data_IF_465817586463
#
_entry.id   IF_465817586463
#
_cell.length_a   1.000
_cell.length_b   1.000
_cell.length_c   1.000
_cell.angle_alpha   90.00
_cell.angle_beta   90.00
_cell.angle_gamma   90.00
#
_symmetry.space_group_name_H-M   'P 1'
#
loop_
_entity.id
_entity.type
_entity.pdbx_description
1 polymer ?
#
# COMPACT_ATOMS: atom_id res chain seq x y z
N UNK A 1 7.55 -12.47 12.85
CA UNK A 1 6.21 -11.84 12.82
C UNK A 1 5.28 -13.28 12.47
N UNK A 2 4.43 -13.77 13.11
CA UNK A 2 3.34 -14.72 12.83
C UNK A 2 2.69 -14.61 11.48
N UNK A 3 2.01 -15.53 11.05
CA UNK A 3 0.75 -15.19 9.76
C UNK A 3 -0.09 -14.34 10.06
N UNK A 4 -0.33 -14.34 11.25
CA UNK A 4 -1.59 -12.84 11.78
C UNK A 4 -1.43 -11.86 11.77
N UNK A 5 0.02 -11.49 12.48
CA UNK A 5 0.73 -9.90 12.35
C UNK A 5 1.11 -9.91 11.22
N UNK A 6 1.65 -10.51 9.97
CA UNK A 6 1.72 -10.08 8.86
C UNK A 6 0.95 -9.78 7.98
N UNK A 7 -0.61 -11.09 8.26
CA UNK A 7 -1.98 -10.22 7.65
C UNK A 7 -2.62 -9.24 8.02
N UNK A 8 -2.06 -8.85 9.20
CA UNK A 8 -3.12 -7.40 9.84
C UNK A 8 -2.21 -6.47 9.17
N UNK A 9 -0.65 -6.49 8.82
CA UNK A 9 0.39 -5.44 8.70
C UNK A 9 -0.10 -5.38 6.96
N UNK A 10 -0.21 -6.60 6.09
CA UNK A 10 -0.96 -6.32 4.45
C UNK A 10 -2.43 -6.20 5.14
N UNK A 11 -3.05 -6.30 5.45
CA UNK A 11 -4.59 -5.19 5.73
C UNK A 11 -4.48 -3.77 5.94
N UNK A 12 -3.40 -3.43 6.80
CA UNK A 12 -3.12 -2.26 6.84
C UNK A 12 -2.85 -1.32 5.64
N UNK A 13 -1.63 -1.91 5.10
CA UNK A 13 -1.13 -1.72 3.75
C UNK A 13 -1.92 -0.83 2.84
N UNK A 14 -3.13 -2.04 2.73
CA UNK A 14 -4.61 -1.87 1.31
C UNK A 14 -5.59 -0.93 1.52
N UNK A 15 -5.60 -0.25 3.05
CA UNK A 15 -6.62 0.78 3.51
C UNK A 15 -5.42 1.40 3.56
N UNK A 16 -4.57 2.11 3.88
CA UNK A 16 -3.58 3.12 3.39
C UNK A 16 -3.34 3.28 1.65
N UNK A 17 -3.14 1.83 0.71
CA UNK A 17 -3.31 2.16 -0.70
C UNK A 17 -4.56 2.82 -0.94
N UNK A 18 -5.98 2.22 -0.62
CA UNK A 18 -7.29 2.91 -0.83
C UNK A 18 -7.25 4.14 -0.48
N UNK A 19 -6.79 4.57 0.03
CA UNK A 19 -7.02 5.61 0.78
C UNK A 19 -6.27 6.80 -0.13
N UNK A 20 -5.12 6.12 -0.77
CA UNK A 20 -3.92 7.51 -0.92
C UNK A 20 -4.22 7.04 -2.62
N UNK A 21 -4.89 5.88 -3.29
CA UNK A 21 -5.55 5.60 -4.28
C UNK A 21 -6.51 6.99 -4.47
N UNK A 22 -7.25 7.19 -3.92
CA UNK A 22 -8.84 7.97 -3.41
C UNK A 22 -8.40 9.66 -3.54
N UNK A 23 -7.02 9.95 -3.01
CA UNK A 23 -6.65 11.39 -2.52
C UNK A 23 -6.18 11.79 -3.90
N UNK A 24 -5.19 10.75 -4.69
CA UNK A 24 -4.56 10.54 -6.11
C UNK A 24 -5.91 11.32 -7.08
N UNK A 25 -7.09 10.49 -7.14
CA UNK A 25 -8.05 10.41 -7.75
C UNK A 25 -8.05 12.40 -7.98
N UNK A 26 -8.64 13.03 -6.45
CA UNK A 26 -8.91 14.01 -6.38
C UNK A 26 -8.17 14.93 -6.90
N UNK A 27 -6.99 14.52 -6.42
CA UNK A 27 -5.78 15.98 -6.74
C UNK A 27 -5.61 15.81 -7.99
N UNK A 28 -5.52 14.57 -8.78
CA UNK A 28 -5.42 14.71 -10.50
C UNK A 28 -6.49 15.12 -11.18
N UNK A 29 -7.42 15.37 -10.45
CA UNK A 29 -8.99 15.85 -10.72
C UNK A 29 -9.10 17.31 -10.85
N UNK A 30 -8.27 17.94 -10.47
CA UNK A 30 -7.83 19.30 -9.59
C UNK A 30 -6.86 20.06 -10.51
N UNK A 31 -6.20 19.18 -11.28
CA UNK A 31 -4.86 19.36 -12.05
C UNK A 31 -3.63 20.04 -11.18
N UNK A 32 -3.54 18.81 -9.66
CA UNK A 32 -2.49 18.80 -9.01
C UNK A 32 -1.48 18.16 -9.70
N UNK A 33 0.27 18.16 -8.99
CA UNK A 33 0.85 17.44 -9.26
C UNK A 33 0.51 16.02 -8.02
N UNK A 34 0.57 14.90 -8.85
CA UNK A 34 0.55 13.69 -8.16
C UNK A 34 1.75 12.32 -8.24
N UNK A 35 2.56 13.40 -8.41
CA UNK A 35 3.96 12.68 -8.53
C UNK A 35 4.42 11.76 -7.08
N UNK A 36 4.24 12.74 -6.42
CA UNK A 36 4.12 12.60 -4.65
C UNK A 36 3.41 11.04 -4.09
N UNK A 37 2.09 11.01 -4.60
CA UNK A 37 1.17 10.20 -4.16
C UNK A 37 1.21 8.83 -4.92
N UNK A 38 1.87 8.77 -6.22
CA UNK A 38 2.52 7.68 -7.35
C UNK A 38 3.26 7.05 -6.37
N UNK A 39 4.45 7.93 -6.01
CA UNK A 39 5.85 7.29 -5.46
C UNK A 39 5.28 6.59 -4.35
N UNK A 40 4.08 7.18 -3.68
CA UNK A 40 3.66 6.47 -2.26
C UNK A 40 3.06 5.04 -2.31
N UNK A 41 2.08 5.04 -3.55
CA UNK A 41 1.08 3.80 -3.89
C UNK A 41 2.81 2.86 -4.29
N UNK A 42 3.56 3.50 -5.26
CA UNK A 42 4.32 2.19 -5.57
C UNK A 42 5.57 2.01 -4.57
N UNK A 43 5.60 2.43 -3.61
CA UNK A 43 6.41 1.86 -2.33
C UNK A 43 5.27 1.27 -1.47
N UNK A 44 4.04 0.91 -1.36
CA UNK A 44 3.15 0.22 -0.65
C UNK A 44 2.99 -0.81 -1.60
N UNK A 45 2.97 -0.87 -2.92
CA UNK A 45 3.18 -1.85 -3.35
C UNK A 45 4.30 -2.75 -3.36
N UNK A 46 5.46 -2.20 -3.06
CA UNK A 46 6.77 -3.12 -2.46
C UNK A 46 6.90 -3.64 -1.42
N UNK A 47 6.05 -3.06 -0.75
CA UNK A 47 5.91 -3.32 1.00
C UNK A 47 4.98 -4.69 0.64
N UNK A 48 3.70 -4.73 0.62
CA UNK A 48 2.90 -5.32 0.17
C UNK A 48 3.79 -6.81 -0.57
N UNK A 49 4.08 -6.65 -1.43
CA UNK A 49 4.76 -7.57 -2.34
C UNK A 49 5.74 -8.65 -1.33
N UNK A 50 7.42 -7.48 -0.42
CA UNK A 50 7.69 -8.12 0.58
C UNK A 50 7.07 -8.92 1.22
N UNK A 51 5.63 -8.69 2.03
CA UNK A 51 5.03 -8.69 3.47
C UNK A 51 4.24 -10.37 2.81
N UNK A 52 3.82 -10.38 1.54
CA UNK A 52 3.13 -11.51 1.27
C UNK A 52 4.47 -12.47 0.84
N UNK A 53 5.55 -12.07 0.54
CA UNK A 53 6.94 -13.17 0.36
C UNK A 53 6.93 -13.46 1.91
N UNK A 54 7.02 -12.83 3.01
CA UNK A 54 7.54 -13.66 4.53
C UNK A 54 6.13 -14.31 4.54
N UNK A 55 4.72 -14.01 4.42
CA UNK A 55 3.50 -14.82 4.98
C UNK A 55 3.66 -16.16 4.59
N UNK A 56 4.32 -16.30 3.22
CA UNK A 56 4.26 -17.64 2.62
C UNK A 56 5.20 -18.39 3.32
N UNK A 57 6.63 -17.68 3.65
CA UNK A 57 7.52 -18.10 4.12
C UNK A 57 7.19 -18.30 5.61
N UNK A 58 6.70 -18.21 6.17
CA UNK A 58 6.39 -18.42 7.94
C UNK A 58 5.11 -19.65 7.68
N UNK A 59 5.51 -20.64 8.90
CA UNK A 59 4.90 -21.78 9.22
C UNK A 59 3.94 -21.56 9.72
#
# INVERSE_FOLDING_TARGET
MTKEEIQAQIDQLKMDYIRIQGDLDKLEANGGNVAMLEKSLNRIEDELASLRQQKNRAD
#
